data_IF_890925047456
#
_entry.id   IF_890925047456
#
_cell.length_a   1.000
_cell.length_b   1.000
_cell.length_c   1.000
_cell.angle_alpha   90.00
_cell.angle_beta   90.00
_cell.angle_gamma   90.00
#
_symmetry.space_group_name_H-M   'P 1'
#
loop_
_entity.id
_entity.type
_entity.pdbx_description
1 polymer ?
#
# COMPACT_ATOMS: atom_id res chain seq x y z
N UNK A 1 -5.04 12.76 -15.08
CA UNK A 1 -4.19 13.85 -15.46
C UNK A 1 -2.90 13.27 -15.09
N UNK A 2 -1.55 13.08 -15.50
CA UNK A 2 -0.43 12.88 -15.33
C UNK A 2 0.13 13.18 -13.89
N UNK A 3 -0.16 13.94 -14.05
CA UNK A 3 0.33 15.62 -12.48
C UNK A 3 -0.58 15.35 -11.96
N UNK A 4 -1.49 14.53 -11.34
CA UNK A 4 -2.62 14.29 -10.31
C UNK A 4 -1.92 13.63 -9.48
N UNK A 5 -2.12 13.91 -8.23
CA UNK A 5 -1.88 13.25 -7.04
C UNK A 5 -3.00 13.20 -6.03
N UNK A 6 -2.92 12.08 -4.82
CA UNK A 6 -4.12 11.88 -4.49
C UNK A 6 -3.55 11.60 -3.36
N UNK A 7 -4.73 11.67 -1.94
CA UNK A 7 -4.65 11.53 -0.51
C UNK A 7 -4.25 10.30 -0.37
N UNK A 8 -5.25 9.66 -0.80
CA UNK A 8 -5.38 8.07 -0.52
C UNK A 8 -5.08 7.24 -1.55
N UNK A 9 -4.58 6.28 -2.12
CA UNK A 9 -4.58 4.98 -2.91
C UNK A 9 -5.16 3.84 -2.17
N UNK A 10 -6.11 3.09 -2.64
CA UNK A 10 -6.15 1.97 -2.21
C UNK A 10 -5.93 0.74 -3.00
N UNK A 11 -5.22 -0.48 -2.65
CA UNK A 11 -5.02 -1.38 -3.45
C UNK A 11 -5.22 -3.02 -2.34
N UNK A 12 -6.40 -3.18 -3.89
CA UNK A 12 -6.86 -4.34 -3.57
C UNK A 12 -6.23 -5.90 -4.68
N UNK A 13 -5.22 -5.64 -4.75
CA UNK A 13 -4.49 -7.12 -5.82
C UNK A 13 -5.19 -8.54 -5.17
N UNK A 14 -5.16 -9.45 -6.43
CA UNK A 14 -6.00 -10.51 -6.46
C UNK A 14 -5.15 -11.61 -5.30
N UNK A 15 -5.78 -12.43 -4.49
CA UNK A 15 -5.43 -13.39 -3.42
C UNK A 15 -3.98 -13.83 -4.42
N UNK A 16 -3.20 -14.39 -3.44
CA UNK A 16 -1.77 -15.15 -4.01
C UNK A 16 -1.17 -14.10 -4.92
N UNK A 17 -1.54 -12.93 -5.38
CA UNK A 17 -0.28 -12.08 -5.90
C UNK A 17 0.74 -11.85 -4.99
N UNK A 18 2.15 -12.37 -5.57
CA UNK A 18 3.09 -12.60 -4.90
C UNK A 18 3.89 -10.98 -5.06
N UNK A 19 3.72 -10.12 -5.60
CA UNK A 19 4.41 -8.92 -6.36
C UNK A 19 3.95 -7.45 -5.66
N UNK A 20 3.49 -7.47 -4.21
CA UNK A 20 2.95 -6.66 -3.52
C UNK A 20 3.85 -5.59 -3.07
N UNK A 21 5.19 -5.76 -2.50
CA UNK A 21 6.09 -5.01 -2.63
C UNK A 21 6.87 -4.61 -3.74
N UNK A 22 6.77 -4.74 -4.84
CA UNK A 22 7.27 -4.55 -6.15
C UNK A 22 5.99 -2.89 -6.70
N UNK A 23 4.93 -3.55 -6.98
CA UNK A 23 3.51 -2.49 -6.50
C UNK A 23 3.91 -1.33 -5.42
N UNK A 24 4.48 -1.67 -4.62
CA UNK A 24 4.32 -0.23 -3.43
C UNK A 24 5.44 0.20 -3.77
N UNK A 25 6.32 -0.20 -4.33
CA UNK A 25 7.81 0.51 -4.37
C UNK A 25 7.42 1.06 -5.70
N UNK A 26 6.73 0.75 -6.63
CA UNK A 26 6.45 1.75 -7.81
C UNK A 26 5.59 2.53 -7.31
N UNK A 27 4.44 2.44 -6.78
CA UNK A 27 3.61 3.38 -6.37
C UNK A 27 4.37 4.79 -5.77
N UNK A 28 5.24 4.36 -4.16
CA UNK A 28 5.63 5.43 -3.96
C UNK A 28 6.71 5.97 -5.10
N UNK A 29 7.89 5.57 -5.52
CA UNK A 29 8.62 6.10 -6.62
C UNK A 29 8.11 7.22 -7.83
N UNK A 30 7.06 6.63 -8.30
CA UNK A 30 6.07 7.43 -9.31
C UNK A 30 5.61 8.74 -8.30
N UNK A 31 5.99 8.93 -7.01
CA UNK A 31 5.12 10.15 -6.08
C UNK A 31 3.53 10.30 -6.68
N UNK A 32 2.96 9.57 -6.92
CA UNK A 32 1.22 9.89 -7.18
C UNK A 32 0.50 10.25 -6.18
N UNK A 33 0.89 9.99 -4.20
CA UNK A 33 0.51 10.45 -3.63
C UNK A 33 0.89 11.70 -3.38
N UNK A 34 -0.10 12.47 -2.58
CA UNK A 34 0.66 14.35 -1.63
C UNK A 34 1.38 13.74 -1.00
N UNK A 35 2.10 14.67 0.02
CA UNK A 35 2.88 14.46 0.76
C UNK A 35 1.78 14.47 1.81
N UNK A 36 1.89 13.26 3.31
CA UNK A 36 1.14 13.27 4.39
C UNK A 36 -0.18 12.35 3.43
N UNK A 37 -0.01 12.01 2.47
CA UNK A 37 -0.98 11.01 1.76
C UNK A 37 -0.63 9.39 2.48
N UNK A 38 -1.34 8.89 2.17
CA UNK A 38 -1.92 7.07 2.65
C UNK A 38 -1.93 6.26 1.26
N UNK A 39 -0.87 5.27 1.44
CA UNK A 39 -1.52 4.32 0.24
C UNK A 39 -1.62 2.78 1.50
N UNK A 40 -2.87 2.14 1.04
CA UNK A 40 -3.42 1.15 1.81
C UNK A 40 -3.76 -0.16 0.97
N UNK A 41 -2.91 -1.03 1.71
CA UNK A 41 -2.81 -2.31 1.19
C UNK A 41 -3.58 -3.74 1.20
N UNK A 42 -4.32 -3.79 0.77
CA UNK A 42 -5.28 -5.21 1.34
C UNK A 42 -4.42 -6.59 1.27
N UNK A 43 -4.30 -7.06 1.84
CA UNK A 43 -3.04 -8.33 1.39
C UNK A 43 -3.60 -9.78 3.09
N UNK A 44 -2.74 -10.88 2.11
CA UNK A 44 -2.80 -11.77 3.48
C UNK A 44 -1.92 -11.75 4.44
N UNK A 45 -1.88 -12.98 5.32
CA UNK A 45 -0.54 -12.85 6.06
C UNK A 45 0.88 -13.07 5.84
N UNK A 46 0.74 -13.70 4.03
CA UNK A 46 1.98 -13.90 3.75
C UNK A 46 3.00 -13.12 3.60
N UNK A 47 1.89 -11.94 2.79
CA UNK A 47 3.14 -10.75 2.88
C UNK A 47 3.41 -9.84 3.73
N UNK A 48 4.99 -9.57 3.71
CA UNK A 48 5.27 -8.71 4.53
C UNK A 48 5.74 -7.23 4.16
N UNK A 49 5.35 -6.19 5.00
CA UNK A 49 6.10 -4.94 4.32
C UNK A 49 7.19 -4.62 5.17
N UNK A 50 8.64 -4.13 5.31
CA UNK A 50 9.68 -3.65 6.56
C UNK A 50 9.58 -2.16 6.50
N UNK A 51 8.61 -1.80 5.64
CA UNK A 51 8.88 -0.05 5.60
C UNK A 51 8.82 0.74 6.93
N UNK A 52 9.36 1.80 7.01
CA UNK A 52 8.99 2.40 8.35
C UNK A 52 7.81 3.03 8.06
N UNK A 53 7.13 3.60 9.26
CA UNK A 53 6.19 4.27 9.43
C UNK A 53 4.53 3.53 8.71
N UNK A 54 4.95 2.87 9.06
CA UNK A 54 3.74 1.62 8.69
C UNK A 54 2.79 1.40 10.02
N UNK A 55 0.99 1.08 9.47
CA UNK A 55 0.10 0.65 10.50
C UNK A 55 -0.36 -0.28 9.72
N UNK A 56 0.07 -1.64 10.36
CA UNK A 56 -1.27 -2.55 9.97
C UNK A 56 -2.66 -3.22 10.90
N UNK A 57 -3.09 -3.75 9.89
CA UNK A 57 -4.94 -3.64 10.80
C UNK A 57 -5.15 -5.13 10.26
N UNK A 58 -5.55 -5.94 11.41
CA UNK A 58 -6.19 -7.41 11.17
C UNK A 58 -7.45 -7.23 11.11
N UNK A 59 -8.81 -8.13 9.95
CA UNK A 59 -9.66 -8.03 10.31
C UNK A 59 -10.05 -9.75 9.44
N UNK A 60 -10.43 -10.10 10.79
CA UNK A 60 -10.46 -11.94 10.59
C UNK A 60 -9.08 -12.19 9.98
N UNK A 61 -9.37 -12.78 8.64
CA UNK A 61 -7.86 -13.19 7.72
C UNK A 61 -7.28 -12.51 7.02
N UNK A 62 -7.73 -11.05 6.70
CA UNK A 62 -7.16 -10.09 5.96
C UNK A 62 -6.43 -9.19 6.79
N UNK A 63 -5.42 -8.32 5.53
CA UNK A 63 -4.39 -7.84 6.76
C UNK A 63 -4.56 -6.09 6.10
N UNK A 64 -4.18 -5.05 6.37
CA UNK A 64 -4.49 -3.69 5.86
C UNK A 64 -3.02 -3.08 6.33
N UNK A 65 -2.08 -2.90 5.18
CA UNK A 65 -1.47 -1.90 5.74
C UNK A 65 -0.83 -0.96 4.85
N UNK A 66 -1.05 0.40 6.30
CA UNK A 66 -1.50 1.56 5.54
C UNK A 66 0.13 2.40 5.94
N UNK A 67 0.54 2.90 4.53
CA UNK A 67 1.65 3.47 4.63
C UNK A 67 1.54 5.05 4.75
N UNK A 68 1.95 5.94 5.50
CA UNK A 68 2.07 7.12 5.59
C UNK A 68 3.11 7.70 5.23
N UNK A 69 2.71 8.46 4.48
CA UNK A 69 4.07 9.43 3.77
C UNK A 69 4.21 10.75 4.04
#
# INVERSE_FOLDING_TARGET
>A
NTNDKFDIIFLDPPYNYNKYNEIKDLILEKKIIENNGCLIIEHDKRTIFDDKNIEKRKYGSVFFTMFNL
#
